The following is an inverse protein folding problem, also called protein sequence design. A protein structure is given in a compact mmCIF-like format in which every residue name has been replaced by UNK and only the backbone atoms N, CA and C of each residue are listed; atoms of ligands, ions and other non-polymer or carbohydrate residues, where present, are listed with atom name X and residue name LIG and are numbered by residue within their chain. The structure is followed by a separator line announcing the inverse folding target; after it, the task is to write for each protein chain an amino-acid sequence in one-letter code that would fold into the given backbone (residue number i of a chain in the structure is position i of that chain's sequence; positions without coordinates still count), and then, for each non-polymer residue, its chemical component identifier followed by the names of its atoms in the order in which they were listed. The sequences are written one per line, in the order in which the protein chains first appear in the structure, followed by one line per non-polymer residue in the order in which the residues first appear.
data_IF_460952153091
#
_entry.id   IF_460952153091
#
_cell.length_a   1.000
_cell.length_b   1.000
_cell.length_c   1.000
_cell.angle_alpha   90.00
_cell.angle_beta   90.00
_cell.angle_gamma   90.00
#
_symmetry.space_group_name_H-M   'P 1'
#
loop_
_entity.id
_entity.type
_entity.pdbx_description
1 polymer ?
#
# COMPACT_ATOMS: atom_id res chain seq x y z
N UNK A 1 -42.14 -36.85 26.56
CA UNK A 1 -41.09 -37.04 27.53
C UNK A 1 -40.02 -37.10 26.64
N UNK A 2 -39.37 -36.41 27.33
CA UNK A 2 -36.99 -36.31 26.36
C UNK A 2 -37.51 -35.85 24.70
N UNK A 3 -36.56 -35.02 24.08
CA UNK A 3 -35.38 -34.11 25.21
C UNK A 3 -35.12 -33.50 23.60
N UNK A 4 -35.28 -32.13 23.75
CA UNK A 4 -34.98 -30.87 23.62
C UNK A 4 -34.05 -30.09 24.11
N UNK A 5 -32.35 -31.24 23.52
CA UNK A 5 -30.92 -30.64 23.89
C UNK A 5 -30.71 -30.10 22.43
N UNK A 6 -30.61 -29.02 22.66
CA UNK A 6 -29.35 -28.05 22.99
C UNK A 6 -28.49 -28.39 21.99
N UNK A 7 -28.45 -27.30 20.56
CA UNK A 7 -27.04 -27.66 19.58
C UNK A 7 -26.87 -26.34 19.14
N UNK A 8 -26.85 -25.35 20.37
CA UNK A 8 -26.30 -23.99 20.21
C UNK A 8 -24.90 -23.85 20.52
N UNK A 9 -23.89 -24.77 20.30
CA UNK A 9 -22.75 -24.99 20.27
C UNK A 9 -22.28 -23.86 19.34
N UNK A 10 -21.84 -22.57 19.42
CA UNK A 10 -20.41 -22.28 18.80
C UNK A 10 -20.47 -20.98 18.58
N UNK A 11 -21.36 -20.32 17.90
CA UNK A 11 -21.12 -18.94 17.53
C UNK A 11 -20.43 -17.67 18.90
N UNK A 12 -19.79 -18.16 19.50
CA UNK A 12 -18.39 -16.64 19.87
C UNK A 12 -18.69 -15.66 18.67
N UNK A 13 -19.46 -14.69 18.87
CA UNK A 13 -19.18 -13.61 18.03
C UNK A 13 -18.53 -12.93 18.53
N UNK A 14 -17.80 -12.11 17.99
CA UNK A 14 -16.60 -11.47 18.41
C UNK A 14 -17.19 -10.54 19.86
N UNK A 15 -16.27 -10.50 20.79
CA UNK A 15 -16.02 -10.05 22.24
C UNK A 15 -16.14 -8.28 22.16
N UNK A 16 -17.75 -7.59 21.62
CA UNK A 16 -17.33 -6.34 21.11
C UNK A 16 -16.52 -5.37 21.85
N UNK A 17 -16.01 -5.26 23.01
CA UNK A 17 -14.62 -4.65 23.12
C UNK A 17 -13.52 -4.89 22.75
N UNK A 18 -12.88 -5.96 22.48
CA UNK A 18 -11.77 -6.65 21.59
C UNK A 18 -11.95 -5.84 20.32
N UNK A 19 -13.23 -5.96 19.16
CA UNK A 19 -13.39 -6.11 18.10
C UNK A 19 -12.83 -4.35 17.71
N UNK A 20 -13.66 -3.49 18.75
CA UNK A 20 -12.80 -2.56 18.45
C UNK A 20 -11.76 -1.43 18.95
N UNK A 21 -11.13 -2.47 19.72
CA UNK A 21 -10.02 -1.96 20.35
C UNK A 21 -8.74 -2.21 18.99
N UNK A 22 -9.20 -3.75 18.63
CA UNK A 22 -7.97 -3.87 17.32
C UNK A 22 -8.19 -3.40 15.81
N UNK A 23 -9.74 -3.01 15.64
CA UNK A 23 -9.84 -1.97 14.52
C UNK A 23 -9.24 -0.54 14.77
N UNK A 24 -8.94 0.20 15.92
CA UNK A 24 -8.67 1.28 15.85
C UNK A 24 -7.55 1.32 16.60
N UNK A 25 -6.32 -0.06 16.78
CA UNK A 25 -5.27 0.18 16.70
C UNK A 25 -4.80 0.01 15.37
N UNK A 26 -5.40 -0.96 15.03
CA UNK A 26 -4.67 -1.40 13.34
C UNK A 26 -5.06 -0.03 12.23
N UNK A 27 -5.59 0.76 12.68
CA UNK A 27 -6.05 2.16 11.61
C UNK A 27 -5.23 2.94 12.12
N UNK A 28 -5.12 2.88 13.55
CA UNK A 28 -4.02 3.82 13.53
C UNK A 28 -2.75 3.70 13.04
N UNK A 29 -2.10 2.47 13.28
CA UNK A 29 -0.72 2.15 12.55
C UNK A 29 -0.47 2.33 11.36
N UNK A 30 -2.03 1.75 10.43
CA UNK A 30 -2.13 1.94 8.85
C UNK A 30 -1.90 3.69 8.69
N UNK A 31 -2.64 4.19 8.96
CA UNK A 31 -2.77 5.94 9.05
C UNK A 31 -1.23 6.44 9.23
N UNK A 32 -0.78 6.47 10.45
CA UNK A 32 0.64 6.72 10.73
C UNK A 32 1.88 6.08 9.74
N UNK A 33 1.52 4.70 9.43
CA UNK A 33 2.80 4.41 8.28
C UNK A 33 2.79 5.33 7.12
N UNK A 34 1.30 5.36 6.64
CA UNK A 34 1.20 6.41 5.14
C UNK A 34 1.46 7.47 5.28
N UNK A 35 1.14 8.63 6.42
CA UNK A 35 2.07 9.46 7.10
C UNK A 35 3.13 9.77 6.82
N UNK A 36 4.06 8.92 7.79
CA UNK A 36 5.51 8.98 7.42
C UNK A 36 5.91 8.51 6.54
N UNK A 37 5.56 7.68 5.51
CA UNK A 37 6.19 7.20 4.34
C UNK A 37 5.90 7.90 3.27
N UNK A 38 5.05 8.67 3.16
CA UNK A 38 4.69 10.14 2.35
C UNK A 38 5.15 11.01 2.55
N UNK A 39 5.40 11.30 3.91
CA UNK A 39 6.23 12.55 4.03
C UNK A 39 7.80 12.19 3.97
N UNK A 40 8.78 11.25 4.58
CA UNK A 40 9.99 10.90 3.70
C UNK A 40 9.94 10.85 2.21
N UNK A 41 8.80 10.22 1.75
CA UNK A 41 9.28 10.36 0.26
C UNK A 41 8.82 11.60 -0.30
N UNK A 42 8.03 12.55 0.29
CA UNK A 42 7.84 13.81 -0.17
C UNK A 42 8.92 14.65 -0.37
N UNK A 43 10.14 14.00 1.07
CA UNK A 43 11.19 14.70 0.85
C UNK A 43 12.27 14.64 -0.07
N UNK A 44 12.01 13.38 -0.29
CA UNK A 44 13.28 12.47 -1.45
C UNK A 44 12.45 13.16 -2.50
N UNK A 45 11.06 12.95 -2.81
CA UNK A 45 10.90 13.49 -4.39
C UNK A 45 10.79 14.92 -4.78
N UNK A 46 11.04 15.72 -3.47
CA UNK A 46 11.37 17.15 -3.44
C UNK A 46 12.73 17.60 -4.06
N UNK A 47 13.50 16.84 -3.35
CA UNK A 47 15.06 16.95 -3.47
C UNK A 47 15.19 16.53 -4.94
N UNK A 48 14.71 15.18 -5.82
CA UNK A 48 15.13 14.92 -6.45
C UNK A 48 13.89 15.61 -7.69
N UNK A 49 13.45 16.52 -7.48
CA UNK A 49 12.64 17.46 -8.54
C UNK A 49 11.80 16.27 -8.88
N UNK A 50 10.75 15.32 -8.43
CA UNK A 50 9.82 14.41 -9.39
C UNK A 50 8.94 14.81 -8.96
N UNK A 51 8.19 15.44 -10.24
CA UNK A 51 6.54 15.93 -9.86
C UNK A 51 5.71 14.81 -9.73
N UNK A 52 5.81 13.34 -10.05
CA UNK A 52 5.23 12.01 -9.89
C UNK A 52 5.31 11.82 -8.09
N UNK A 53 6.82 11.66 -8.27
CA UNK A 53 6.68 11.40 -6.69
C UNK A 53 6.21 12.35 -5.59
N UNK A 54 6.08 13.91 -5.91
CA UNK A 54 5.59 14.87 -4.95
C UNK A 54 4.29 14.48 -4.94
N UNK A 55 3.41 14.21 -5.70
CA UNK A 55 1.84 14.02 -5.99
C UNK A 55 1.51 12.56 -5.35
N UNK A 56 2.03 11.41 -5.60
CA UNK A 56 1.87 10.94 -4.98
C UNK A 56 2.07 10.52 -3.33
N UNK A 57 3.29 11.41 -3.05
CA UNK A 57 3.79 11.65 -1.65
C UNK A 57 2.69 12.22 -0.97
N UNK A 58 2.16 13.26 -1.87
CA UNK A 58 0.81 14.24 -1.36
C UNK A 58 0.08 13.04 -1.13
N UNK A 59 -0.53 12.07 -2.21
CA UNK A 59 -1.84 11.24 -1.80
C UNK A 59 -1.72 10.40 -0.59
N UNK A 60 -0.44 9.79 -0.13
CA UNK A 60 -0.02 9.23 0.66
C UNK A 60 -0.43 9.96 1.87
N UNK A 61 -0.02 11.21 2.30
CA UNK A 61 -0.13 11.74 3.28
C UNK A 61 -1.52 12.17 3.56
N UNK A 62 -2.02 12.55 2.72
CA UNK A 62 -3.68 12.63 2.42
C UNK A 62 -4.53 11.42 2.92
N UNK A 63 -4.32 10.05 2.63
CA UNK A 63 -5.14 9.04 2.74
C UNK A 63 -4.25 8.74 4.28
N UNK A 64 -2.79 8.81 4.71
CA UNK A 64 -3.44 8.38 6.07
C UNK A 64 -3.44 9.40 7.19
N UNK A 65 -3.72 11.05 6.77
CA UNK A 65 -4.48 12.09 7.67
C UNK A 65 -5.87 11.16 7.94
N UNK A 66 -6.51 11.09 6.83
CA UNK A 66 -7.80 10.73 6.69
C UNK A 66 -7.94 9.53 7.30
N UNK A 67 -6.93 8.46 7.35
CA UNK A 67 -7.23 7.12 8.20
C UNK A 67 -7.04 7.32 9.62
N UNK A 68 -6.33 8.08 10.29
CA UNK A 68 -6.02 8.69 11.78
C UNK A 68 -7.32 9.55 12.10
N UNK A 69 -7.43 10.44 11.37
CA UNK A 69 -8.55 11.20 11.74
C UNK A 69 -10.13 10.24 11.69
N UNK A 70 -10.33 9.44 11.06
CA UNK A 70 -11.38 8.76 11.15
C UNK A 70 -11.52 7.63 12.04
N UNK A 71 -9.93 7.42 12.32
CA UNK A 71 -9.78 6.31 13.04
C UNK A 71 -10.20 6.81 14.79
N UNK A 72 -9.60 8.17 15.19
CA UNK A 72 -10.06 9.07 16.48
C UNK A 72 -11.38 9.39 16.27
N UNK A 73 -12.31 9.39 14.59
CA UNK A 73 -13.40 9.26 15.02
C UNK A 73 -14.82 8.37 15.43
N UNK A 74 -13.87 7.46 14.83
CA UNK A 74 -14.39 5.98 15.03
C UNK A 74 -14.67 5.63 16.70
N UNK A 75 -13.80 5.93 17.41
CA UNK A 75 -13.48 5.80 18.69
C UNK A 75 -14.82 6.47 19.80
N UNK A 76 -15.14 7.72 18.88
CA UNK A 76 -15.83 8.70 19.91
C UNK A 76 -17.62 8.66 19.37
N UNK A 77 -17.64 8.11 17.98
CA UNK A 77 -19.13 7.97 17.28
C UNK A 77 -19.45 7.29 17.09
N UNK A 78 -20.69 6.48 16.59
CA UNK A 78 -20.99 5.31 15.72
C UNK A 78 -20.02 4.47 14.90
N UNK A 79 -19.56 3.70 14.85
CA UNK A 79 -18.56 3.01 14.19
C UNK A 79 -18.94 2.95 12.58
N UNK A 80 -20.26 2.81 12.32
CA UNK A 80 -20.62 2.33 11.09
C UNK A 80 -20.46 2.97 10.10
N UNK A 81 -20.53 4.79 10.33
CA UNK A 81 -20.14 5.19 9.24
C UNK A 81 -18.98 5.87 8.99
N UNK A 82 -18.08 5.52 10.06
CA UNK A 82 -16.48 5.87 10.32
C UNK A 82 -15.91 4.55 9.13
N UNK A 83 -16.25 3.36 9.88
CA UNK A 83 -16.29 2.39 8.48
C UNK A 83 -16.36 2.46 7.50
N UNK A 84 -17.11 2.94 6.75
CA UNK A 84 -17.07 2.63 5.23
C UNK A 84 -16.48 4.25 4.64
N UNK A 85 -16.23 4.92 4.89
CA UNK A 85 -15.27 6.30 4.86
C UNK A 85 -13.94 5.51 4.54
N UNK A 86 -13.54 4.78 6.14
CA UNK A 86 -11.74 4.44 5.86
C UNK A 86 -12.20 3.05 4.55
N UNK A 87 -12.80 2.22 4.57
CA UNK A 87 -13.45 1.41 3.45
C UNK A 87 -12.79 2.22 1.79
N UNK A 88 -13.55 3.30 1.64
CA UNK A 88 -13.56 4.16 0.91
C UNK A 88 -11.69 4.60 0.83
N UNK A 89 -11.22 4.79 1.55
CA UNK A 89 -10.02 5.18 1.74
C UNK A 89 -9.00 4.06 1.23
N UNK A 90 -8.95 3.51 1.68
CA UNK A 90 -8.34 2.22 1.06
C UNK A 90 -8.49 1.59 -0.10
N UNK A 91 -9.44 1.65 -1.24
CA UNK A 91 -9.81 1.45 -2.29
C UNK A 91 -9.41 2.90 -3.15
N UNK A 92 -9.24 4.15 -2.44
CA UNK A 92 -8.85 5.45 -2.97
C UNK A 92 -7.25 5.54 -3.51
N UNK A 93 -6.82 4.81 -1.73
CA UNK A 93 -4.73 4.38 -1.81
C UNK A 93 -4.51 4.13 -2.85
N UNK A 94 -5.44 2.40 -2.86
CA UNK A 94 -4.83 1.44 -4.17
C UNK A 94 -4.98 1.65 -5.48
N UNK A 95 -5.90 3.23 -5.96
CA UNK A 95 -6.51 3.60 -6.85
C UNK A 95 -5.31 4.62 -6.94
N UNK A 96 -4.79 5.47 -6.13
CA UNK A 96 -3.46 6.40 -6.28
C UNK A 96 -2.24 5.64 -6.23
N UNK A 97 -1.96 4.47 -6.08
CA UNK A 97 -0.78 3.73 -5.64
C UNK A 97 -1.02 3.46 -7.27
N UNK A 98 -2.10 2.13 -7.75
CA UNK A 98 -2.14 1.91 -9.40
C UNK A 98 -1.70 2.95 -10.56
N UNK A 99 -2.78 3.94 -9.98
CA UNK A 99 -2.16 5.13 -11.20
C UNK A 99 -0.74 5.72 -11.32
N UNK A 100 0.22 5.68 -10.09
CA UNK A 100 1.37 6.11 -10.22
C UNK A 100 2.36 4.94 -10.60
N UNK A 101 2.03 3.72 -10.65
CA UNK A 101 2.91 2.83 -10.87
C UNK A 101 2.38 2.23 -12.51
N UNK A 102 1.55 2.61 -12.74
CA UNK A 102 1.19 2.89 -14.53
C UNK A 102 2.07 3.77 -14.91
N UNK A 103 1.81 5.12 -14.72
CA UNK A 103 2.52 5.87 -14.81
C UNK A 103 4.42 5.24 -14.82
N UNK A 104 4.31 5.41 -14.01
CA UNK A 104 6.09 5.02 -13.81
C UNK A 104 6.33 3.90 -14.74
N UNK A 105 5.49 2.71 -15.53
CA UNK A 105 5.89 1.85 -16.22
C UNK A 105 5.67 2.27 -16.99
N UNK A 106 4.56 3.04 -17.78
CA UNK A 106 5.07 4.11 -18.61
C UNK A 106 5.78 5.00 -18.84
N UNK A 107 6.47 5.39 -18.07
CA UNK A 107 7.82 6.63 -18.43
C UNK A 107 8.74 5.85 -18.44
N UNK A 108 8.87 4.43 -18.28
CA UNK A 108 10.10 3.48 -18.19
C UNK A 108 10.84 3.43 -19.54
N UNK A 109 11.60 4.36 -19.42
CA UNK A 109 12.53 4.25 -20.97
C UNK A 109 14.00 3.38 -20.53
N UNK A 110 14.17 2.02 -21.87
CA UNK A 110 14.81 1.26 -21.15
C UNK A 110 16.24 1.94 -21.70
N UNK A 111 16.46 2.42 -22.56
CA UNK A 111 17.93 3.81 -23.13
C UNK A 111 18.44 4.36 -21.84
N UNK A 112 17.50 4.92 -20.72
CA UNK A 112 18.11 5.65 -19.67
C UNK A 112 18.47 4.85 -18.48
N UNK A 113 17.64 3.78 -18.15
CA UNK A 113 17.71 2.68 -17.32
C UNK A 113 19.00 2.36 -17.71
N UNK A 114 19.27 1.85 -18.91
CA UNK A 114 20.96 1.05 -19.10
C UNK A 114 21.74 1.73 -18.82
N UNK A 115 21.84 3.10 -19.60
CA UNK A 115 22.94 4.31 -19.11
C UNK A 115 23.26 4.72 -17.34
N UNK A 116 22.27 4.50 -17.14
CA UNK A 116 22.32 4.60 -15.47
C UNK A 116 22.85 3.33 -14.71
N UNK A 117 22.57 2.59 -15.00
CA UNK A 117 23.59 1.13 -14.60
C UNK A 117 24.84 1.24 -14.80
N UNK A 118 25.47 2.21 -16.85
CA UNK A 118 26.75 2.38 -16.99
C UNK A 118 27.41 3.50 -15.91
N UNK A 119 26.65 4.05 -14.97
CA UNK A 119 27.30 5.26 -14.58
C UNK A 119 27.88 4.46 -13.18
N UNK A 120 29.19 5.02 -12.45
CA UNK A 120 29.93 5.08 -11.01
C UNK A 120 28.85 5.24 -10.36
N UNK A 121 28.54 4.22 -9.11
CA UNK A 121 29.13 3.26 -8.92
C UNK A 121 28.73 1.70 -9.45
N UNK A 122 27.87 1.80 -10.12
CA UNK A 122 26.86 0.62 -10.56
C UNK A 122 27.82 0.25 -11.49
N UNK A 123 28.43 0.88 -12.39
CA UNK A 123 29.10 0.29 -13.30
C UNK A 123 30.42 -0.71 -13.10
N UNK A 124 31.32 -0.26 -11.98
CA UNK A 124 32.06 -0.83 -11.39
C UNK A 124 31.67 -2.54 -10.88
N UNK A 125 30.33 -2.35 -10.18
CA UNK A 125 29.71 -3.32 -9.92
C UNK A 125 29.34 -4.28 -10.47
N UNK A 126 28.80 -3.74 -12.10
CA UNK A 126 28.66 -4.56 -13.44
C UNK A 126 29.68 -5.25 -13.79
N UNK A 127 31.11 -4.61 -13.76
CA UNK A 127 32.32 -5.51 -14.46
C UNK A 127 32.71 -6.73 -13.15
N UNK A 128 31.94 -6.86 -12.26
CA UNK A 128 32.41 -7.88 -11.20
C UNK A 128 31.72 -9.28 -11.62
N UNK A 129 30.73 -8.87 -12.69
CA UNK A 129 30.56 -9.86 -13.27
C UNK A 129 30.65 -10.66 -14.44
N UNK A 130 30.73 -11.98 -14.93
CA UNK A 130 31.06 -12.46 -16.47
C UNK A 130 30.07 -11.31 -17.51
N UNK A 131 30.71 -11.38 -18.58
CA UNK A 131 30.18 -10.66 -19.67
C UNK A 131 29.01 -11.30 -20.38
N UNK A 132 28.46 -12.60 -20.51
CA UNK A 132 27.23 -13.45 -20.82
C UNK A 132 26.46 -13.48 -19.91
N UNK A 133 26.69 -13.14 -18.41
CA UNK A 133 25.76 -12.23 -17.29
C UNK A 133 25.05 -10.53 -17.29
N UNK A 134 26.52 -10.07 -17.63
CA UNK A 134 26.27 -8.45 -17.56
C UNK A 134 25.45 -8.17 -18.65
N UNK A 135 25.19 -8.79 -20.42
CA UNK A 135 24.13 -8.99 -21.42
C UNK A 135 23.17 -9.16 -20.89
N UNK A 136 22.85 -9.97 -20.42
CA UNK A 136 21.46 -10.43 -19.87
C UNK A 136 20.49 -9.56 -19.02
N UNK A 137 21.74 -9.29 -17.98
CA UNK A 137 21.33 -8.22 -16.59
C UNK A 137 20.60 -6.78 -17.77
N UNK A 138 21.27 -6.47 -18.34
CA UNK A 138 20.76 -4.88 -19.43
C UNK A 138 19.80 -5.08 -20.01
N UNK A 139 19.84 -6.36 -20.82
CA UNK A 139 18.59 -6.59 -21.47
C UNK A 139 17.84 -7.08 -21.10
N UNK A 140 17.27 -7.53 -19.58
CA UNK A 140 16.25 -7.98 -18.76
C UNK A 140 16.15 -7.26 -18.11
N UNK A 141 16.73 -6.03 -17.83
CA UNK A 141 16.29 -5.11 -16.76
C UNK A 141 14.65 -4.44 -16.90
N UNK A 142 14.95 -3.84 -17.59
CA UNK A 142 13.56 -3.26 -18.66
C UNK A 142 11.79 -3.75 -17.89
N UNK A 143 12.33 -5.19 -18.68
CA UNK A 143 11.38 -6.49 -17.90
C UNK A 143 11.23 -6.74 -16.76
N UNK A 144 12.31 -6.82 -15.95
CA UNK A 144 12.23 -7.19 -14.38
C UNK A 144 11.62 -6.07 -13.62
N UNK A 145 11.71 -4.92 -13.95
CA UNK A 145 11.59 -3.90 -13.27
C UNK A 145 9.84 -3.41 -13.51
N UNK A 146 9.37 -3.69 -15.16
CA UNK A 146 7.84 -3.81 -15.15
C UNK A 146 7.40 -5.08 -14.35
N UNK A 147 7.82 -6.59 -14.59
CA UNK A 147 7.13 -7.17 -14.02
C UNK A 147 7.00 -7.07 -11.97
N UNK A 148 7.66 -6.62 -11.55
CA UNK A 148 8.29 -5.60 -10.38
C UNK A 148 6.90 -4.79 -10.21
N UNK A 149 6.36 -3.59 -10.86
CA UNK A 149 5.92 -2.43 -10.74
C UNK A 149 4.22 -3.47 -10.97
N UNK A 150 4.10 -4.80 -11.92
CA UNK A 150 2.70 -5.43 -11.69
C UNK A 150 2.95 -6.30 -10.12
N UNK A 151 3.79 -6.62 -9.92
CA UNK A 151 3.57 -7.48 -8.78
C UNK A 151 3.45 -6.66 -7.33
N UNK A 152 4.00 -5.46 -7.34
CA UNK A 152 3.55 -4.25 -6.15
C UNK A 152 2.14 -3.66 -6.50
N UNK A 153 1.44 -3.81 -7.88
CA UNK A 153 0.12 -2.92 -7.62
C UNK A 153 -0.51 -4.48 -7.30
N UNK A 154 -0.40 -5.88 -7.38
CA UNK A 154 -0.90 -6.98 -7.33
C UNK A 154 -1.59 -6.68 -5.61
N UNK A 155 -0.02 -6.56 -5.20
CA UNK A 155 0.03 -6.71 -3.67
C UNK A 155 -0.17 -5.69 -2.92
N UNK A 156 -0.50 -4.30 -3.37
CA UNK A 156 -1.27 -3.29 -3.24
C UNK A 156 -2.92 -3.08 -3.02
N UNK A 157 -3.36 -3.95 -4.25
CA UNK A 157 -4.84 -4.39 -4.18
C UNK A 157 -5.15 -5.12 -3.32
N UNK A 158 -4.49 -6.20 -2.87
CA UNK A 158 -4.74 -7.31 -1.58
C UNK A 158 -4.35 -7.03 -0.77
N UNK A 159 -3.66 -5.90 -0.34
CA UNK A 159 -3.08 -5.26 1.16
C UNK A 159 -4.78 -3.88 1.51
N UNK A 160 -4.61 -3.27 0.62
CA UNK A 160 -5.94 -2.07 0.85
C UNK A 160 -7.45 -2.73 0.32
N UNK A 161 -7.54 -3.54 -0.73
CA UNK A 161 -8.84 -3.94 -0.85
C UNK A 161 -8.96 -5.22 0.63
N UNK A 162 -8.47 -6.18 0.86
CA UNK A 162 -8.31 -6.61 2.42
C UNK A 162 -8.84 -5.85 3.86
N UNK A 163 -8.04 -4.57 3.66
CA UNK A 163 -8.53 -4.08 4.82
C UNK A 163 -9.85 -3.47 4.53
N UNK A 164 -10.32 -2.90 2.92
CA UNK A 164 -11.07 -1.92 2.88
C UNK A 164 -12.43 -2.92 3.38
N UNK A 165 -12.47 -4.16 2.81
CA UNK A 165 -13.53 -5.58 2.88
C UNK A 165 -12.92 -5.71 4.33
N UNK A 166 -12.18 -5.38 5.31
CA UNK A 166 -12.51 -5.86 6.55
C UNK A 166 -13.19 -4.85 7.21
N UNK A 167 -12.39 -3.47 7.35
CA UNK A 167 -13.61 -2.18 7.76
C UNK A 167 -15.34 -1.90 7.13
N UNK A 168 -15.43 -2.67 5.25
CA UNK A 168 -16.76 -2.65 5.23
C UNK A 168 -17.32 -3.46 6.19
N UNK A 169 -16.88 -4.79 6.46
CA UNK A 169 -17.55 -5.82 7.40
C UNK A 169 -17.97 -5.38 8.92
N UNK A 170 -17.16 -4.56 9.59
CA UNK A 170 -17.04 -3.79 10.48
C UNK A 170 -18.06 -2.99 10.66
N UNK A 171 -18.33 -2.08 9.93
CA UNK A 171 -19.37 -1.40 9.51
C UNK A 171 -20.93 -1.29 9.45
N UNK A 172 -21.08 -2.96 9.06
CA UNK A 172 -22.26 -3.54 8.96
C UNK A 172 -23.06 -3.69 10.48
#
# INVERSE_FOLDING_TARGET
MLDATDSRAGERGPIPGRSRSTFYVLSLLNGWSLFVMGTLSLGISAYASSWAGVIVSMALILHGTLEILLSKRSAADSLKSCSRWMAFNQIGLATSLSLYFAYQMSALEPNVLIASLLETPLYDALLMYPEDLRLKLLDGLPKMLGVFYIIVAAVTWIFCGGTALYYWIQGR
#
